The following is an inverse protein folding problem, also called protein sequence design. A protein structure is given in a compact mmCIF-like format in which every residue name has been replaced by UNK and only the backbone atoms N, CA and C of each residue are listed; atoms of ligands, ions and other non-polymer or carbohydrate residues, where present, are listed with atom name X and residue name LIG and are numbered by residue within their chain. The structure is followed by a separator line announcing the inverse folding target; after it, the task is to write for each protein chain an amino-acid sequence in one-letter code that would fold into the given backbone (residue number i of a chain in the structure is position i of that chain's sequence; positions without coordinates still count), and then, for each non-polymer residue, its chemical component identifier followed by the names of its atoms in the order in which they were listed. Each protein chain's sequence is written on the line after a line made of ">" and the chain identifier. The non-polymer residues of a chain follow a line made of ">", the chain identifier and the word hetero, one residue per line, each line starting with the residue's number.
data_IF_988311681270
#
_entry.id   IF_988311681270
#
_cell.length_a   1.000
_cell.length_b   1.000
_cell.length_c   1.000
_cell.angle_alpha   90.00
_cell.angle_beta   90.00
_cell.angle_gamma   90.00
#
_symmetry.space_group_name_H-M   'P 1'
#
loop_
_entity.id
_entity.type
_entity.pdbx_description
1 polymer ?
#
# COMPACT_ATOMS: atom_id res chain seq x y z
N UNK A 1 12.33 9.08 -10.59
CA UNK A 1 11.83 7.99 -9.56
C UNK A 1 12.99 8.45 -8.43
N UNK A 2 12.97 8.97 -6.90
CA UNK A 2 13.97 9.17 -6.06
C UNK A 2 14.12 8.11 -5.14
N UNK A 3 14.90 6.89 -5.68
CA UNK A 3 15.20 6.07 -4.78
C UNK A 3 16.09 6.30 -3.54
N UNK A 4 15.73 6.02 -2.03
CA UNK A 4 16.14 6.59 -0.72
C UNK A 4 16.72 5.35 -0.37
N UNK A 5 17.87 5.33 0.24
CA UNK A 5 18.80 4.52 0.83
C UNK A 5 17.86 4.33 1.83
N UNK A 6 17.43 3.32 2.29
CA UNK A 6 16.63 3.77 4.09
C UNK A 6 18.22 3.27 4.70
N UNK A 7 18.63 4.50 6.13
CA UNK A 7 19.73 4.12 6.76
C UNK A 7 19.49 3.33 7.74
N UNK A 8 20.23 2.33 8.29
CA UNK A 8 19.86 1.24 8.82
C UNK A 8 19.61 1.42 10.57
N UNK A 9 18.38 1.49 10.72
CA UNK A 9 18.09 0.87 12.05
C UNK A 9 17.40 -0.49 11.93
N UNK A 10 18.16 -0.89 12.72
CA UNK A 10 18.25 -2.75 12.97
C UNK A 10 16.37 -2.95 13.51
N UNK A 11 15.64 -2.16 13.24
CA UNK A 11 14.10 -2.24 13.25
C UNK A 11 13.61 -3.11 12.42
N UNK A 12 13.11 -4.73 12.46
CA UNK A 12 12.86 -5.19 11.67
C UNK A 12 11.32 -5.16 10.86
N UNK A 13 11.50 -4.47 9.69
CA UNK A 13 10.46 -3.87 8.96
C UNK A 13 9.38 -4.92 8.18
N UNK A 14 8.49 -4.73 8.53
CA UNK A 14 7.04 -5.91 8.04
C UNK A 14 6.16 -4.96 7.77
N UNK A 15 5.25 -5.82 6.88
CA UNK A 15 4.26 -5.21 6.33
C UNK A 15 2.97 -5.02 7.10
N UNK A 16 3.03 -3.78 7.09
CA UNK A 16 2.08 -3.15 8.09
C UNK A 16 0.33 -3.89 7.67
N UNK A 17 0.26 -4.27 6.46
CA UNK A 17 -1.39 -4.93 6.06
C UNK A 17 -1.11 -6.34 6.89
N UNK A 18 0.31 -7.02 6.37
CA UNK A 18 -0.07 -8.73 6.52
C UNK A 18 1.32 -9.05 7.79
N UNK A 19 2.05 -8.31 8.03
CA UNK A 19 3.39 -8.67 9.14
C UNK A 19 3.88 -9.77 8.16
N UNK A 20 3.86 -9.72 7.07
CA UNK A 20 5.26 -10.21 6.22
C UNK A 20 6.59 -9.18 6.81
N UNK A 21 7.64 -10.23 6.66
CA UNK A 21 8.64 -9.54 6.46
C UNK A 21 9.88 -9.77 5.22
N UNK A 22 10.59 -8.96 4.62
CA UNK A 22 11.69 -9.71 3.54
C UNK A 22 11.81 -8.64 3.04
N UNK A 23 12.77 -8.64 1.56
CA UNK A 23 13.32 -7.53 0.70
C UNK A 23 12.21 -7.12 -0.16
N UNK A 24 11.26 -7.74 -0.10
CA UNK A 24 10.05 -7.20 -1.08
C UNK A 24 9.17 -6.18 -0.38
N UNK A 25 9.72 -5.17 0.72
CA UNK A 25 8.90 -4.24 1.14
C UNK A 25 9.22 -3.24 0.37
N UNK A 26 7.62 -2.78 0.45
CA UNK A 26 7.65 -1.17 -0.63
C UNK A 26 7.79 -0.46 0.74
N UNK A 27 8.60 1.01 0.82
CA UNK A 27 8.39 1.99 1.43
C UNK A 27 7.77 3.54 1.24
N UNK A 28 7.15 3.63 1.30
CA UNK A 28 6.09 4.88 1.61
C UNK A 28 5.89 6.15 2.93
N UNK A 29 5.90 7.46 2.44
CA UNK A 29 5.80 8.21 3.69
C UNK A 29 3.67 8.46 3.90
N UNK A 30 3.04 7.75 5.07
CA UNK A 30 2.07 8.25 5.12
C UNK A 30 1.60 9.32 6.50
N UNK A 31 0.60 10.23 5.83
CA UNK A 31 0.09 11.31 7.24
C UNK A 31 -0.46 10.65 7.92
N UNK A 32 -0.07 10.71 9.30
CA UNK A 32 -0.71 10.60 10.39
C UNK A 32 -1.21 12.21 11.39
N UNK A 33 -2.33 11.98 10.89
CA UNK A 33 -2.97 13.43 11.78
C UNK A 33 -2.20 13.39 13.13
N UNK A 34 -1.09 14.88 13.63
CA UNK A 34 -0.87 14.82 14.49
C UNK A 34 0.75 13.84 15.23
N UNK A 35 0.98 13.40 14.45
CA UNK A 35 2.35 12.56 13.89
C UNK A 35 3.10 12.71 12.93
N UNK A 36 2.48 13.68 11.80
CA UNK A 36 3.34 14.13 10.88
C UNK A 36 3.64 13.05 9.97
N UNK A 37 4.37 13.05 8.91
CA UNK A 37 4.61 12.09 8.00
C UNK A 37 5.46 10.72 8.67
N UNK A 38 4.92 9.70 8.62
CA UNK A 38 5.56 8.17 9.54
C UNK A 38 5.99 7.34 8.04
N UNK A 39 7.22 7.14 8.32
CA UNK A 39 7.57 5.48 7.28
C UNK A 39 6.31 4.50 7.66
N UNK A 40 5.71 4.13 6.42
CA UNK A 40 5.28 2.81 6.60
C UNK A 40 5.85 1.57 5.45
N UNK A 41 5.53 0.43 5.51
CA UNK A 41 5.79 -0.92 4.39
C UNK A 41 4.80 -1.61 4.26
N UNK A 42 4.96 -1.86 2.69
CA UNK A 42 3.80 -2.68 2.53
C UNK A 42 4.35 -3.66 1.39
N UNK A 43 4.11 -4.79 1.55
CA UNK A 43 4.77 -6.43 1.13
C UNK A 43 3.79 -6.16 -0.52
N UNK A 44 4.72 -6.10 -2.18
CA UNK A 44 4.65 -6.65 -3.38
C UNK A 44 3.09 -6.85 -3.44
N UNK A 45 2.84 -8.29 -2.56
CA UNK A 45 1.41 -9.02 -2.49
C UNK A 45 0.53 -7.97 -2.11
N UNK A 46 0.62 -7.36 -0.76
CA UNK A 46 0.03 -6.31 -0.71
C UNK A 46 -0.79 -5.35 -1.17
N UNK A 47 -0.24 -4.62 -1.61
CA UNK A 47 0.10 -3.45 -3.27
C UNK A 47 -0.93 -4.20 -4.40
N UNK A 48 -0.69 -5.66 -5.09
CA UNK A 48 -1.23 -6.09 -6.25
C UNK A 48 -2.58 -6.50 -5.83
N UNK A 49 -2.98 -7.04 -4.35
CA UNK A 49 -4.44 -7.35 -3.96
C UNK A 49 -4.74 -6.41 -4.56
N UNK A 50 -4.36 -5.12 -3.45
CA UNK A 50 -5.69 -3.87 -3.30
C UNK A 50 -5.72 -3.25 -4.85
N UNK A 51 -4.77 -3.45 -5.73
CA UNK A 51 -5.15 -2.58 -7.51
C UNK A 51 -6.25 -4.25 -7.88
N UNK A 52 -5.48 -5.14 -7.69
CA UNK A 52 -7.46 -6.22 -8.04
C UNK A 52 -8.64 -5.45 -7.66
N UNK A 53 -8.54 -5.35 -6.14
CA UNK A 53 -9.74 -5.07 -5.48
C UNK A 53 -10.06 -3.84 -5.86
N UNK A 54 -9.40 -2.89 -6.23
CA UNK A 54 -9.94 -1.32 -6.78
C UNK A 54 -10.33 -1.39 -8.63
N UNK A 55 -9.85 -2.54 -9.30
CA UNK A 55 -10.74 -2.75 -10.56
C UNK A 55 -11.71 -3.42 -10.35
N UNK A 56 -11.88 -4.23 -9.44
CA UNK A 56 -13.35 -5.21 -9.54
C UNK A 56 -13.91 -4.30 -8.77
N UNK A 57 -13.99 -3.42 -8.03
CA UNK A 57 -14.85 -1.80 -7.49
C UNK A 57 -15.28 -1.20 -8.61
N UNK A 58 -14.51 -0.78 -9.70
CA UNK A 58 -14.16 0.17 -10.79
C UNK A 58 -15.02 -0.69 -11.72
N UNK A 59 -15.17 -2.11 -12.24
CA UNK A 59 -16.60 -2.54 -13.53
C UNK A 59 -17.43 -3.10 -12.60
N UNK A 60 -17.40 -2.88 -11.20
CA UNK A 60 -19.22 -2.80 -10.06
C UNK A 60 -19.80 -1.47 -10.59
N UNK A 61 -18.74 -0.22 -10.60
CA UNK A 61 -19.16 0.77 -10.36
C UNK A 61 -19.87 1.19 -11.54
N UNK A 62 -19.17 0.61 -12.99
CA UNK A 62 -19.70 0.64 -14.02
C UNK A 62 -20.25 0.07 -14.61
N UNK A 63 -20.91 -0.93 -13.77
CA UNK A 63 -22.15 -1.90 -14.18
C UNK A 63 -23.31 -1.19 -13.92
N UNK A 64 -23.33 -0.71 -12.59
CA UNK A 64 -24.28 0.16 -11.78
C UNK A 64 -24.72 1.37 -12.42
N UNK A 65 -23.96 1.98 -13.24
CA UNK A 65 -24.05 3.16 -13.73
C UNK A 65 -24.51 2.92 -15.11
N UNK A 66 -24.26 1.37 -15.89
CA UNK A 66 -25.44 1.64 -16.56
C UNK A 66 -26.64 0.63 -16.63
N UNK A 67 -26.73 0.15 -15.36
CA UNK A 67 -28.44 -0.48 -14.73
C UNK A 67 -29.10 0.50 -14.08
N UNK A 68 -28.47 1.57 -13.76
CA UNK A 68 -29.50 2.95 -12.75
C UNK A 68 -29.83 3.61 -14.28
N UNK A 69 -30.17 3.85 -15.12
CA UNK A 69 -30.40 4.18 -15.92
C UNK A 69 -31.58 3.45 -16.81
#
# INVERSE_FOLDING_TARGET
>A
MTTMTITETKELQSCCECGHTGTDLVGYFEYIGGQGYVPVFECQGCIDARLEASREAVEALKLAMMLGE
#
